data_IF_757430310788
#
_entry.id   IF_757430310788
#
_cell.length_a   1.000
_cell.length_b   1.000
_cell.length_c   1.000
_cell.angle_alpha   90.00
_cell.angle_beta   90.00
_cell.angle_gamma   90.00
#
_symmetry.space_group_name_H-M   'P 1'
#
loop_
_entity.id
_entity.type
_entity.pdbx_description
1 polymer ?
#
# COMPACT_ATOMS: atom_id res chain seq x y z
N UNK A 1 -19.98 5.39 3.44
CA UNK A 1 -19.37 4.91 4.05
C UNK A 1 -18.49 6.05 4.75
N UNK A 2 -18.26 6.60 6.03
CA UNK A 2 -17.33 7.64 6.47
C UNK A 2 -16.30 8.27 5.73
N UNK A 3 -16.10 9.63 5.92
CA UNK A 3 -15.28 10.35 4.41
C UNK A 3 -13.60 10.56 5.09
N UNK A 4 -13.43 9.60 3.99
CA UNK A 4 -12.02 9.54 4.27
C UNK A 4 -10.78 10.74 5.12
N UNK A 5 -10.48 10.74 5.92
CA UNK A 5 -9.61 11.42 6.64
C UNK A 5 -8.86 12.26 5.86
N UNK A 6 -9.09 13.84 6.01
CA UNK A 6 -8.10 15.13 5.34
C UNK A 6 -6.80 14.63 6.50
N UNK A 7 -5.61 15.49 5.16
CA UNK A 7 -4.14 15.04 6.09
C UNK A 7 -4.10 15.79 6.90
N UNK A 8 -4.92 16.82 7.38
CA UNK A 8 -5.00 17.58 8.17
C UNK A 8 -6.27 16.69 10.01
N UNK A 9 -7.25 16.29 9.33
CA UNK A 9 -7.39 15.16 10.24
C UNK A 9 -6.70 13.92 10.67
N UNK A 10 -5.58 13.33 9.82
CA UNK A 10 -4.81 12.54 9.97
C UNK A 10 -4.03 13.54 11.00
N UNK A 11 -3.11 14.50 10.74
CA UNK A 11 -2.35 14.86 11.80
C UNK A 11 -2.39 15.15 13.33
N UNK A 12 -3.55 15.15 13.56
CA UNK A 12 -4.28 15.25 15.01
C UNK A 12 -4.26 14.29 15.78
N UNK A 13 -4.15 13.50 15.03
CA UNK A 13 -3.77 11.81 16.33
C UNK A 13 -2.69 11.04 15.56
N UNK A 14 -1.75 11.49 14.80
CA UNK A 14 -0.64 11.36 13.97
C UNK A 14 0.22 10.19 14.99
N UNK A 15 0.50 9.28 15.08
CA UNK A 15 1.47 8.65 15.83
C UNK A 15 3.24 9.40 15.48
N UNK A 16 4.02 8.93 16.64
CA UNK A 16 5.25 9.99 16.44
C UNK A 16 6.33 9.14 15.42
N UNK A 17 6.16 8.06 15.11
CA UNK A 17 6.75 7.07 14.91
C UNK A 17 6.77 7.78 13.31
N UNK A 18 5.13 8.38 12.61
CA UNK A 18 4.79 9.04 11.37
C UNK A 18 5.34 10.50 11.28
N UNK A 19 6.17 11.32 11.98
CA UNK A 19 7.19 11.98 12.18
C UNK A 19 7.70 12.37 10.86
N UNK A 20 8.30 11.12 9.75
CA UNK A 20 9.02 11.23 8.94
C UNK A 20 7.70 11.61 7.52
N UNK A 21 6.82 11.33 7.97
CA UNK A 21 5.24 11.45 7.24
C UNK A 21 4.26 11.56 7.07
N UNK A 22 4.48 13.01 7.86
CA UNK A 22 3.45 14.02 8.11
C UNK A 22 2.49 14.32 7.37
N UNK A 23 2.74 13.91 5.87
CA UNK A 23 1.31 14.07 4.90
C UNK A 23 1.03 12.69 4.55
N UNK A 24 1.24 11.98 5.02
CA UNK A 24 0.90 10.28 5.05
C UNK A 24 -1.18 10.68 5.21
N UNK A 25 -1.52 10.03 3.57
CA UNK A 25 -3.04 10.01 3.17
C UNK A 25 -3.22 8.71 4.03
N UNK A 26 -2.73 7.44 3.46
CA UNK A 26 -3.44 6.58 3.25
C UNK A 26 -1.54 5.10 3.11
N UNK A 27 -2.11 3.82 3.97
CA UNK A 27 -1.09 3.19 4.05
C UNK A 27 -2.60 2.18 2.94
N UNK A 28 -1.95 1.42 1.86
CA UNK A 28 -2.61 0.65 0.87
C UNK A 28 -2.17 -0.77 0.85
N UNK A 29 -2.72 -1.78 1.33
CA UNK A 29 -2.49 -2.73 1.39
C UNK A 29 -3.76 -4.26 0.65
N UNK A 30 -3.39 -5.02 -0.12
CA UNK A 30 -3.94 -6.03 -0.76
C UNK A 30 -4.38 -7.57 0.29
N UNK A 31 -5.16 -7.39 0.92
CA UNK A 31 -5.71 -8.47 1.56
C UNK A 31 -6.55 -9.38 0.99
N UNK A 32 -5.94 -10.64 1.42
CA UNK A 32 -6.59 -12.29 0.84
C UNK A 32 -7.10 -13.11 2.31
N UNK A 33 -8.46 -13.24 1.60
CA UNK A 33 -9.08 -14.37 2.45
C UNK A 33 -9.93 -15.77 1.78
N UNK A 34 -9.15 -16.56 2.41
CA UNK A 34 -9.29 -17.48 2.03
C UNK A 34 -11.39 -18.52 2.13
N UNK A 35 -10.81 -19.26 0.89
CA UNK A 35 -12.50 -19.68 0.61
C UNK A 35 -12.32 -20.76 0.20
N UNK A 36 -13.66 -21.56 0.73
CA UNK A 36 -14.24 -22.64 0.19
C UNK A 36 -13.69 -23.20 -1.38
N UNK A 37 -12.86 -24.21 -2.12
CA UNK A 37 -12.77 -24.33 -3.24
C UNK A 37 -14.10 -24.46 -3.95
N UNK A 38 -13.96 -23.66 -4.83
CA UNK A 38 -15.09 -23.17 -5.16
C UNK A 38 -15.85 -25.30 -6.53
N UNK A 39 -16.69 -25.04 -6.76
CA UNK A 39 -17.34 -26.44 -7.47
C UNK A 39 -16.78 -26.53 -9.15
N UNK A 40 -16.73 -25.58 -9.61
CA UNK A 40 -16.40 -25.68 -11.05
C UNK A 40 -14.97 -25.32 -11.40
N UNK A 41 -14.32 -26.04 -12.16
CA UNK A 41 -12.83 -26.00 -12.42
C UNK A 41 -12.75 -24.14 -12.84
N UNK A 42 -13.44 -23.33 -13.83
CA UNK A 42 -13.36 -21.87 -13.90
C UNK A 42 -13.36 -21.51 -12.94
N UNK A 43 -14.02 -21.23 -11.70
CA UNK A 43 -14.18 -20.51 -10.73
C UNK A 43 -13.34 -20.80 -9.30
N UNK A 44 -12.56 -21.81 -9.78
CA UNK A 44 -11.17 -22.39 -9.16
C UNK A 44 -10.24 -21.69 -9.89
N UNK A 45 -9.86 -21.59 -10.85
CA UNK A 45 -8.67 -20.92 -11.44
C UNK A 45 -9.13 -19.04 -11.14
N UNK A 46 -10.36 -19.01 -11.62
CA UNK A 46 -9.99 -17.22 -11.14
C UNK A 46 -9.70 -16.57 -9.43
N UNK A 47 -10.12 -17.50 -8.63
CA UNK A 47 -10.20 -17.76 -7.24
C UNK A 47 -9.03 -17.97 -6.70
N UNK A 48 -8.14 -19.11 -7.54
CA UNK A 48 -6.83 -19.29 -7.02
C UNK A 48 -5.86 -17.95 -7.32
N UNK A 49 -5.30 -18.03 -5.90
CA UNK A 49 -4.09 -17.17 -5.54
C UNK A 49 -2.85 -17.49 -5.99
N UNK A 50 -1.94 -17.42 -6.98
CA UNK A 50 -0.81 -18.35 -6.90
C UNK A 50 0.28 -18.18 -5.43
N UNK A 51 -0.34 -16.75 -4.62
CA UNK A 51 0.95 -16.02 -3.90
C UNK A 51 0.65 -16.95 -2.30
N UNK A 52 -1.21 -17.23 -2.37
CA UNK A 52 -1.57 -17.91 -1.22
C UNK A 52 -1.34 -19.82 -1.09
N UNK A 53 -1.32 -20.00 -2.49
CA UNK A 53 -1.74 -21.09 -2.76
C UNK A 53 -2.40 -21.97 -2.56
N UNK A 54 -3.58 -21.32 -3.25
CA UNK A 54 -5.15 -21.79 -2.64
C UNK A 54 -6.13 -20.27 -2.99
N UNK A 55 -7.19 -21.14 -3.20
CA UNK A 55 -8.44 -19.76 -3.56
C UNK A 55 -8.60 -19.31 -2.25
N UNK A 56 -8.37 -18.16 -3.18
CA UNK A 56 -9.04 -16.76 -1.89
C UNK A 56 -9.80 -15.67 -2.64
N UNK A 57 -10.32 -14.84 -2.13
CA UNK A 57 -10.94 -13.40 -1.96
C UNK A 57 -9.78 -12.47 -1.91
N UNK A 58 -9.60 -11.33 -2.61
CA UNK A 58 -8.66 -10.23 -2.77
C UNK A 58 -9.49 -9.24 -2.12
N UNK A 59 -9.06 -7.97 -1.43
CA UNK A 59 -9.96 -6.67 -1.34
C UNK A 59 -8.58 -5.85 -0.96
N UNK A 60 -8.88 -4.37 -1.38
CA UNK A 60 -7.56 -3.17 -1.06
C UNK A 60 -8.64 -2.71 0.29
N UNK A 61 -7.49 -2.72 1.38
CA UNK A 61 -7.62 -1.99 2.67
C UNK A 61 -6.91 -0.74 2.31
N UNK A 62 -7.45 0.48 3.30
CA UNK A 62 -6.90 1.14 3.15
C UNK A 62 -7.02 2.23 4.75
N UNK A 63 -5.27 1.87 5.23
CA UNK A 63 -5.92 2.08 7.21
C UNK A 63 -5.21 3.85 6.77
N UNK A 64 -5.12 4.78 7.95
CA UNK A 64 -4.91 5.53 8.00
C UNK A 64 -3.33 5.66 9.20
N UNK A 65 -2.65 6.54 9.06
CA UNK A 65 -1.52 6.52 9.77
C UNK A 65 -1.69 6.16 11.33
N UNK A 66 -2.99 6.28 11.60
CA UNK A 66 -3.03 6.35 13.55
C UNK A 66 -3.60 4.71 13.36
N UNK A 67 -3.85 4.02 12.29
CA UNK A 67 -4.29 2.58 12.77
C UNK A 67 -6.12 1.86 11.87
N UNK A 68 -6.31 3.58 11.61
CA UNK A 68 -8.01 3.25 11.93
C UNK A 68 -8.36 2.75 10.29
N UNK A 69 -9.32 1.81 9.67
CA UNK A 69 -9.67 1.47 8.81
C UNK A 69 -10.42 2.78 8.32
N UNK A 70 -9.98 3.19 7.21
CA UNK A 70 -10.74 4.02 6.37
C UNK A 70 -10.96 3.87 4.82
N UNK A 71 -10.56 2.92 4.47
CA UNK A 71 -11.17 2.06 2.88
C UNK A 71 -11.20 0.96 2.82
N UNK A 72 -12.41 0.45 2.26
CA UNK A 72 -12.13 -1.42 2.07
C UNK A 72 -12.53 -1.46 0.80
N UNK A 73 -12.24 -1.65 -0.28
CA UNK A 73 -12.87 -2.50 -1.61
C UNK A 73 -14.04 -3.31 -1.52
N UNK A 74 -14.79 -4.08 -2.81
CA UNK A 74 -15.23 -4.82 -2.54
C UNK A 74 -14.26 -5.82 -3.39
N UNK A 75 -14.71 -7.56 -2.73
CA UNK A 75 -13.98 -8.38 -2.89
C UNK A 75 -13.73 -8.78 -4.65
N UNK A 76 -12.88 -9.26 -5.30
CA UNK A 76 -12.35 -9.83 -6.40
C UNK A 76 -11.84 -11.26 -6.55
N UNK A 77 -11.66 -11.97 -7.14
CA UNK A 77 -11.09 -13.73 -7.08
C UNK A 77 -10.00 -12.85 -6.89
N UNK A 78 -8.89 -13.98 -6.16
CA UNK A 78 -7.76 -14.08 -6.24
C UNK A 78 -6.25 -13.70 -6.53
N UNK A 79 -6.97 -14.40 -8.43
CA UNK A 79 -6.25 -13.96 -9.51
C UNK A 79 -5.64 -12.74 -9.67
N UNK A 80 -6.24 -11.91 -9.30
CA UNK A 80 -6.74 -10.58 -9.64
C UNK A 80 -5.85 -9.77 -9.03
N UNK A 81 -4.44 -9.26 -10.15
CA UNK A 81 -3.61 -8.19 -9.76
C UNK A 81 -4.18 -7.04 -9.08
N UNK A 82 -3.52 -6.61 -7.89
CA UNK A 82 -3.59 -5.61 -6.93
C UNK A 82 -3.62 -4.44 -7.49
N UNK A 83 -3.05 -4.18 -8.45
CA UNK A 83 -3.20 -2.51 -9.35
C UNK A 83 -4.58 -2.36 -10.14
N UNK A 84 -4.96 -3.66 -10.50
CA UNK A 84 -6.28 -4.08 -11.35
C UNK A 84 -7.52 -3.74 -10.18
N UNK A 85 -7.45 -3.75 -9.28
CA UNK A 85 -8.07 -3.67 -7.85
C UNK A 85 -8.11 -2.14 -7.52
N UNK A 86 -6.46 -1.90 -7.58
CA UNK A 86 -6.65 -0.40 -6.78
C UNK A 86 -7.30 0.80 -7.87
N UNK A 87 -6.75 0.37 -9.10
CA UNK A 87 -8.01 1.01 -10.33
C UNK A 87 -9.40 0.94 -10.28
N UNK A 88 -9.77 -0.19 -10.03
CA UNK A 88 -11.63 -0.50 -10.17
C UNK A 88 -12.02 0.21 -8.43
N UNK A 89 -11.43 0.44 -7.23
CA UNK A 89 -11.82 0.27 -6.48
C UNK A 89 -12.50 1.83 -5.90
N UNK A 90 -12.02 2.96 -6.91
CA UNK A 90 -12.45 4.24 -6.71
C UNK A 90 -11.20 5.17 -5.58
N UNK A 91 -10.10 4.29 -4.70
CA UNK A 91 -9.51 4.50 -3.94
C UNK A 91 -8.73 5.89 -4.40
N UNK A 92 -8.93 5.64 -6.02
CA UNK A 92 -7.34 6.94 -6.64
C UNK A 92 -8.51 8.08 -6.35
N UNK A 93 -9.29 8.35 -6.73
CA UNK A 93 -10.46 9.71 -6.65
C UNK A 93 -10.20 10.31 -5.10
N UNK A 94 -9.51 9.98 -4.51
CA UNK A 94 -10.02 10.45 -2.52
C UNK A 94 -8.48 10.93 -2.52
N UNK A 95 -7.58 11.09 -3.47
CA UNK A 95 -6.42 11.35 -3.12
C UNK A 95 -6.20 13.10 -3.78
N UNK A 96 -5.00 13.50 -3.16
CA UNK A 96 -4.70 15.34 -3.47
C UNK A 96 -3.47 15.58 -3.92
N UNK A 97 -3.24 16.75 -4.71
CA UNK A 97 -1.94 16.89 -4.90
C UNK A 97 -1.10 17.38 -3.24
N UNK A 98 -0.05 16.50 -3.09
CA UNK A 98 0.33 16.73 -1.49
C UNK A 98 0.24 15.72 -0.81
N UNK A 99 -0.23 14.65 -1.60
CA UNK A 99 -0.55 13.54 -0.67
C UNK A 99 0.84 12.44 -0.51
N UNK A 100 0.91 11.65 0.41
CA UNK A 100 2.00 11.08 0.48
C UNK A 100 0.84 9.08 0.81
N UNK A 101 1.12 8.35 -0.14
CA UNK A 101 0.54 6.81 -0.41
C UNK A 101 1.89 6.00 0.78
N UNK A 102 0.98 5.15 1.23
CA UNK A 102 2.44 4.27 1.65
C UNK A 102 1.95 2.86 1.25
N UNK A 103 2.41 2.27 0.50
CA UNK A 103 2.22 0.84 -0.45
C UNK A 103 3.02 -0.38 0.01
N UNK A 104 2.90 -1.49 -0.21
CA UNK A 104 3.70 -2.89 -0.18
C UNK A 104 4.59 -2.73 -1.34
N UNK A 105 5.98 -3.30 -1.42
CA UNK A 105 6.46 -3.32 -2.75
C UNK A 105 5.76 -4.24 -4.28
N UNK A 106 4.41 -4.98 -3.64
CA UNK A 106 3.92 -5.77 -4.46
C UNK A 106 3.33 -4.78 -5.13
N UNK A 107 3.40 -3.71 -4.80
CA UNK A 107 1.57 -2.84 -5.06
C UNK A 107 2.39 -1.79 -6.03
N UNK A 108 2.54 -1.84 -7.49
CA UNK A 108 3.38 -1.13 -8.22
C UNK A 108 1.82 -0.01 -9.02
N UNK A 109 1.57 0.97 -8.30
CA UNK A 109 0.72 1.85 -8.79
C UNK A 109 0.88 3.16 -8.88
N UNK A 110 2.27 3.81 -9.02
CA UNK A 110 2.65 5.07 -9.56
C UNK A 110 2.10 6.10 -10.82
N UNK A 111 1.94 4.73 -11.48
CA UNK A 111 1.53 5.28 -12.62
C UNK A 111 -0.17 5.61 -12.80
N UNK A 112 -1.24 4.91 -11.71
CA UNK A 112 -2.27 5.23 -11.13
C UNK A 112 -2.52 6.40 -10.69
N UNK A 113 -1.35 7.01 -9.88
CA UNK A 113 -1.68 8.14 -9.19
C UNK A 113 -1.91 9.26 -8.95
N UNK A 114 -2.76 10.75 -8.72
CA UNK A 114 -2.80 11.89 -9.26
C UNK A 114 -1.72 12.41 -9.17
N UNK A 115 -1.60 13.76 -10.35
CA UNK A 115 -0.32 14.50 -10.29
C UNK A 115 -0.50 15.20 -8.58
N UNK A 116 1.19 15.26 -8.56
CA UNK A 116 1.42 15.67 -7.43
C UNK A 116 1.35 14.40 -5.87
N UNK A 117 0.68 13.62 -5.94
CA UNK A 117 0.62 12.48 -5.38
C UNK A 117 1.64 11.97 -5.70
N UNK A 118 2.35 11.45 -4.03
CA UNK A 118 3.79 10.33 -4.22
C UNK A 118 3.23 9.29 -3.78
N UNK A 119 4.26 8.44 -3.85
CA UNK A 119 4.00 6.96 -3.37
C UNK A 119 5.65 6.77 -2.66
N UNK A 120 5.19 5.73 -1.29
CA UNK A 120 6.46 5.67 -0.87
C UNK A 120 6.46 3.66 -0.48
N UNK A 121 6.83 2.94 -1.41
CA UNK A 121 7.35 1.66 -1.55
C UNK A 121 8.74 1.01 -0.13
N UNK A 122 8.99 -0.01 0.28
CA UNK A 122 9.79 -0.15 1.06
C UNK A 122 11.12 -0.51 -0.34
N UNK A 123 12.48 -0.49 0.11
CA UNK A 123 13.11 -0.61 -1.85
C UNK A 123 13.06 -2.17 -1.58
N UNK A 124 13.67 -2.07 -2.91
CA UNK A 124 13.67 -3.52 -3.32
C UNK A 124 15.00 -4.12 -2.97
N UNK A 125 15.22 -5.68 -2.61
CA UNK A 125 16.60 -6.38 -2.53
C UNK A 125 17.60 -6.07 -3.73
N UNK A 126 17.83 -5.30 -3.75
CA UNK A 126 19.09 -5.65 -4.40
C UNK A 126 19.78 -3.94 -4.68
N UNK A 127 18.99 -3.22 -5.24
CA UNK A 127 18.70 -1.45 -5.32
C UNK A 127 19.55 -1.14 -3.73
N UNK A 128 20.97 -0.79 -3.37
CA UNK A 128 21.52 -0.24 -2.33
C UNK A 128 21.56 1.09 -2.69
N UNK A 129 20.17 2.29 -2.47
CA UNK A 129 19.63 3.61 -2.77
C UNK A 129 21.16 4.05 -2.05
N UNK A 130 21.90 4.28 -2.01
CA UNK A 130 23.29 4.78 -1.58
C UNK A 130 22.24 6.19 -0.67
N UNK A 131 22.23 6.25 0.44
CA UNK A 131 21.57 7.40 1.15
C UNK A 131 22.65 8.58 0.98
N UNK A 132 22.71 9.57 -0.16
CA UNK A 132 23.57 10.77 0.66
C UNK A 132 22.90 11.42 1.55
N UNK A 133 23.65 10.97 2.52
CA UNK A 133 24.04 11.87 3.75
C UNK A 133 24.79 13.40 3.32
N UNK A 134 24.04 14.58 3.27
CA UNK A 134 24.52 14.72 3.15
C UNK A 134 25.65 15.80 4.82
N UNK A 135 26.71 15.71 4.75
CA UNK A 135 28.00 15.86 5.81
C UNK A 135 27.48 15.99 6.84
N UNK A 136 27.83 15.22 7.66
CA UNK A 136 29.60 15.67 8.69
C UNK A 136 29.56 14.59 9.74
N UNK A 137 30.88 14.66 9.73
CA UNK A 137 32.29 13.84 10.75
C UNK A 137 32.64 12.27 10.77
N UNK A 138 33.72 12.18 10.29
CA UNK A 138 34.70 11.11 10.42
C UNK A 138 34.63 10.33 11.40
N UNK A 139 34.24 9.11 11.25
CA UNK A 139 35.45 7.96 12.04
C UNK A 139 36.18 7.29 11.49
N UNK A 140 37.42 7.09 11.48
CA UNK A 140 38.16 5.95 11.31
C UNK A 140 37.57 5.11 11.94
N UNK A 141 38.02 3.45 11.16
CA UNK A 141 37.91 2.61 11.68
C UNK A 141 38.36 1.20 10.93
N UNK A 142 39.94 0.92 11.36
CA UNK A 142 40.90 -0.24 10.78
C UNK A 142 40.38 -1.44 10.89
N UNK A 143 41.07 -2.27 10.47
CA UNK A 143 41.15 -3.67 10.10
C UNK A 143 40.78 -4.51 11.31
N UNK A 144 39.76 -5.75 11.20
CA UNK A 144 40.45 -6.73 10.82
C UNK A 144 39.41 -8.01 10.61
#
# INVERSE_FOLDING_TARGET
MNSILSQQKNKACLPSVFNNFMNCRMILDCTEIHTAIPSTMELQKLTYSNYKHRNTLKGLVGIAPNGVLTFCSLLYPGSTYDKQIVKHSGVIDVFNSGDLILADKGSLISDLLPEGVSLNIPPFLGETSIYTKSSDENIDYSES
#
